data_IF_303891191708
#
_entry.id   IF_303891191708
#
_cell.length_a   1.000
_cell.length_b   1.000
_cell.length_c   1.000
_cell.angle_alpha   90.00
_cell.angle_beta   90.00
_cell.angle_gamma   90.00
#
_symmetry.space_group_name_H-M   'P 1'
#
loop_
_entity.id
_entity.type
_entity.pdbx_description
1 polymer ?
#
# COMPACT_ATOMS: atom_id res chain seq x y z
N UNK A 1 5.10 -8.40 2.33
CA UNK A 1 5.63 -9.34 2.73
C UNK A 1 6.77 -9.82 1.65
N UNK A 2 7.58 -10.62 1.80
CA UNK A 2 8.77 -11.10 1.23
C UNK A 2 7.68 -12.50 0.30
N UNK A 3 6.59 -12.66 0.37
CA UNK A 3 5.55 -12.98 -0.32
C UNK A 3 4.64 -12.61 -1.07
N UNK A 4 4.95 -11.26 -0.82
CA UNK A 4 4.18 -9.91 -1.90
C UNK A 4 2.83 -9.51 -1.36
N UNK A 5 2.48 -10.00 -0.37
CA UNK A 5 1.41 -9.71 1.09
C UNK A 5 1.65 -8.24 1.40
N UNK A 6 0.11 -7.71 2.07
CA UNK A 6 1.25 -6.25 2.52
C UNK A 6 0.94 -6.69 4.62
N UNK A 7 1.74 -6.71 4.90
CA UNK A 7 2.22 -6.76 6.01
C UNK A 7 1.87 -5.73 7.12
N UNK A 8 2.25 -4.04 6.75
CA UNK A 8 1.42 -2.87 7.07
C UNK A 8 1.25 -1.98 6.33
N UNK A 9 0.29 -1.20 6.74
CA UNK A 9 0.19 -0.11 5.92
C UNK A 9 0.14 1.45 6.95
N UNK A 10 0.49 2.63 6.27
CA UNK A 10 0.37 3.64 7.13
C UNK A 10 -0.22 5.02 6.09
N UNK A 11 -0.68 6.12 6.66
CA UNK A 11 -1.14 7.06 6.08
C UNK A 11 0.56 8.26 6.59
N UNK A 12 1.16 8.14 4.68
CA UNK A 12 1.83 9.64 4.89
C UNK A 12 0.94 10.48 4.45
N UNK A 13 0.36 10.83 3.77
CA UNK A 13 -0.23 11.65 3.31
C UNK A 13 -2.09 11.86 3.54
N UNK A 14 -3.05 11.89 4.60
CA UNK A 14 -4.45 12.23 4.30
C UNK A 14 -4.80 13.21 3.79
N UNK A 15 -6.17 12.42 2.91
CA UNK A 15 -6.88 12.88 1.83
C UNK A 15 -7.91 14.11 2.71
N UNK A 16 -8.39 14.02 4.07
CA UNK A 16 -8.81 15.37 4.48
C UNK A 16 -9.81 14.54 4.78
N UNK A 17 -9.95 12.76 4.33
CA UNK A 17 -11.26 12.49 4.33
C UNK A 17 -11.05 11.28 5.47
N UNK A 18 -11.51 11.16 6.59
CA UNK A 18 -10.96 9.77 7.25
C UNK A 18 -11.56 8.31 6.31
N UNK A 19 -12.97 8.42 5.99
CA UNK A 19 -13.41 7.14 5.08
C UNK A 19 -13.04 7.16 4.04
N UNK A 20 -11.97 7.97 2.64
CA UNK A 20 -11.47 7.65 1.84
C UNK A 20 -9.84 7.21 2.25
N UNK A 21 -9.49 7.45 3.31
CA UNK A 21 -8.04 7.21 3.60
C UNK A 21 -8.12 5.18 4.24
N UNK A 22 -9.01 5.07 4.62
CA UNK A 22 -9.57 3.99 5.29
C UNK A 22 -9.82 2.86 3.86
N UNK A 23 -10.47 3.20 3.13
CA UNK A 23 -11.05 2.64 1.62
C UNK A 23 -9.80 2.66 1.01
N UNK A 24 -8.66 3.38 1.03
CA UNK A 24 -7.02 3.25 0.30
C UNK A 24 -6.58 1.86 0.94
N UNK A 25 -6.51 1.86 2.35
CA UNK A 25 -5.68 0.97 2.97
C UNK A 25 -6.32 -0.11 3.17
N UNK A 26 -7.65 -0.18 3.06
CA UNK A 26 -8.80 -1.14 2.75
C UNK A 26 -8.46 -2.65 1.50
N UNK A 27 -8.04 -1.06 0.45
CA UNK A 27 -8.01 -1.71 -1.37
C UNK A 27 -6.84 -2.47 -1.12
N UNK A 28 -5.73 -1.44 -0.52
CA UNK A 28 -4.11 -1.86 -0.28
C UNK A 28 -4.05 -2.96 0.17
N UNK A 29 -4.71 -3.47 1.16
CA UNK A 29 -4.53 -4.79 1.69
C UNK A 29 -5.12 -6.09 1.18
N UNK A 30 -5.51 -6.24 0.14
CA UNK A 30 -6.22 -6.85 -0.35
C UNK A 30 -5.42 -7.33 -1.78
N UNK A 31 -4.34 -6.38 -2.09
CA UNK A 31 -3.34 -6.80 -3.24
C UNK A 31 -2.81 -7.78 -2.90
N UNK A 32 -2.13 -8.45 -4.11
CA UNK A 32 -0.90 -8.77 -4.32
C UNK A 32 0.31 -7.98 -4.84
N UNK A 33 0.85 -8.01 -4.15
CA UNK A 33 2.21 -7.25 -4.90
C UNK A 33 3.53 -8.26 -5.41
N UNK A 34 4.48 -7.19 -6.46
CA UNK A 34 6.43 -7.94 -6.48
C UNK A 34 6.33 -7.68 -5.42
N UNK A 35 7.61 -8.11 -4.17
CA UNK A 35 7.80 -8.38 -3.33
C UNK A 35 9.34 -7.31 -4.00
N UNK A 36 10.11 -6.20 -3.11
CA UNK A 36 11.08 -5.76 -3.00
C UNK A 36 12.37 -6.81 -3.23
N UNK A 37 13.64 -6.70 -3.48
CA UNK A 37 14.26 -7.74 -3.92
C UNK A 37 15.84 -7.15 -3.17
N UNK A 38 16.47 -7.75 -2.92
CA UNK A 38 18.21 -7.45 -2.33
C UNK A 38 18.78 -8.51 -2.77
N UNK A 39 19.49 -8.06 -3.55
CA UNK A 39 20.53 -9.78 -4.48
C UNK A 39 19.53 -10.61 -5.04
N UNK A 40 18.27 -10.27 -5.58
CA UNK A 40 17.46 -11.11 -6.21
C UNK A 40 16.54 -11.92 -5.41
N UNK A 41 17.15 -11.79 -3.80
CA UNK A 41 15.84 -12.38 -3.19
C UNK A 41 14.89 -11.64 -2.56
N UNK A 42 13.83 -11.94 -2.85
CA UNK A 42 12.25 -11.08 -1.90
C UNK A 42 13.19 -11.10 -0.52
N UNK A 43 12.63 -9.74 -0.57
CA UNK A 43 12.74 -8.96 0.94
C UNK A 43 11.58 -8.27 1.29
N UNK A 44 11.06 -7.88 2.63
CA UNK A 44 10.33 -7.19 3.28
C UNK A 44 10.37 -5.90 3.06
N UNK A 45 9.78 -4.88 2.43
CA UNK A 45 10.24 -3.34 2.13
C UNK A 45 8.99 -2.70 1.93
N UNK A 46 9.27 -1.48 2.18
CA UNK A 46 8.29 -0.03 2.70
C UNK A 46 7.95 -0.15 1.00
N UNK A 47 6.51 0.44 0.26
CA UNK A 47 6.35 1.26 -0.99
C UNK A 47 5.74 2.22 -0.42
N UNK A 48 5.63 3.24 -1.42
CA UNK A 48 4.45 4.37 -1.37
C UNK A 48 3.87 4.08 -2.75
N UNK A 49 2.68 4.99 -2.60
CA UNK A 49 1.24 4.46 -3.28
C UNK A 49 0.81 6.13 -3.19
N UNK A 50 0.49 6.74 -4.28
CA UNK A 50 -0.42 8.12 -4.05
C UNK A 50 -2.21 7.76 -4.83
N UNK A 51 -3.21 7.53 -3.64
CA UNK A 51 -4.06 7.44 -4.33
C UNK A 51 -5.09 8.76 -4.39
N UNK A 52 -5.87 9.17 -5.57
CA UNK A 52 -6.34 10.23 -5.67
C UNK A 52 -7.82 10.00 -6.35
N UNK A 53 -8.79 10.46 -5.47
CA UNK A 53 -10.13 10.25 -5.18
C UNK A 53 -10.74 11.77 -6.47
N UNK A 54 -11.72 11.43 -7.32
CA UNK A 54 -12.29 12.39 -8.13
C UNK A 54 -14.05 12.32 -8.29
N UNK A 55 -14.33 13.03 -8.05
CA UNK A 55 -16.16 13.24 -8.49
C UNK A 55 -15.92 13.63 -9.79
N UNK A 56 -16.81 12.54 -10.65
CA UNK A 56 -17.38 12.76 -11.85
C UNK A 56 -18.25 13.57 -12.14
#
# INVERSE_FOLDING_TARGET
GADGKVIESAVEKSSGFRRLDEAARAGLSKCQFKPGTIDGKPQQTWASMKYTWRLE
#
